data_IF_037346289161
#
_entry.id   IF_037346289161
#
_cell.length_a   1.000
_cell.length_b   1.000
_cell.length_c   1.000
_cell.angle_alpha   90.00
_cell.angle_beta   90.00
_cell.angle_gamma   90.00
#
_symmetry.space_group_name_H-M   'P 1'
#
loop_
_entity.id
_entity.type
_entity.pdbx_description
1 polymer ?
#
# COMPACT_ATOMS: atom_id res chain seq x y z
N UNK A 1 -13.91 -27.45 -84.28
CA UNK A 1 -14.42 -27.90 -82.61
C UNK A 1 -13.51 -27.26 -81.83
N UNK A 2 -14.46 -26.33 -81.13
CA UNK A 2 -13.10 -25.77 -79.77
C UNK A 2 -13.30 -26.67 -78.72
N UNK A 3 -12.20 -27.06 -78.02
CA UNK A 3 -12.73 -26.55 -76.25
C UNK A 3 -11.18 -26.32 -75.78
N UNK A 4 -10.78 -24.91 -75.43
CA UNK A 4 -10.11 -24.54 -74.32
C UNK A 4 -10.51 -23.97 -72.94
N UNK A 5 -9.58 -24.59 -71.93
CA UNK A 5 -9.56 -23.56 -70.82
C UNK A 5 -10.58 -24.21 -69.65
N UNK A 6 -10.27 -25.13 -68.71
CA UNK A 6 -10.74 -24.44 -67.40
C UNK A 6 -10.12 -25.41 -65.94
N UNK A 7 -9.01 -24.51 -65.81
CA UNK A 7 -7.80 -25.45 -64.78
C UNK A 7 -7.30 -23.99 -64.26
N UNK A 8 -8.25 -23.21 -63.69
CA UNK A 8 -7.57 -21.61 -62.87
C UNK A 8 -9.00 -20.77 -61.90
N UNK A 9 -9.35 -21.98 -61.00
CA UNK A 9 -10.15 -20.68 -60.53
C UNK A 9 -10.89 -21.82 -59.45
N UNK A 10 -10.24 -22.51 -58.45
CA UNK A 10 -10.36 -22.99 -56.79
C UNK A 10 -9.44 -22.92 -55.53
N UNK A 11 -8.87 -21.72 -55.59
CA UNK A 11 -7.40 -21.77 -54.36
C UNK A 11 -7.65 -20.97 -53.60
N UNK A 12 -9.06 -19.59 -53.88
CA UNK A 12 -8.71 -18.07 -53.30
C UNK A 12 -10.20 -18.00 -51.95
N UNK A 13 -10.92 -19.16 -51.65
CA UNK A 13 -11.97 -18.99 -51.42
C UNK A 13 -11.63 -19.40 -49.96
N UNK A 14 -10.74 -20.08 -49.26
CA UNK A 14 -10.62 -20.50 -48.03
C UNK A 14 -9.21 -19.87 -47.26
N UNK A 15 -9.14 -19.10 -47.57
CA UNK A 15 -7.87 -18.16 -46.30
C UNK A 15 -8.99 -17.19 -45.93
N UNK A 16 -10.49 -16.59 -45.89
CA UNK A 16 -10.85 -15.47 -45.43
C UNK A 16 -11.48 -16.03 -43.58
N UNK A 17 -11.78 -16.86 -43.46
CA UNK A 17 -12.37 -17.92 -41.85
C UNK A 17 -11.78 -17.55 -40.78
N UNK A 18 -10.27 -17.37 -41.19
CA UNK A 18 -9.61 -17.25 -40.09
C UNK A 18 -8.94 -16.15 -39.29
N UNK A 19 -9.76 -14.61 -39.17
CA UNK A 19 -9.90 -13.46 -38.61
C UNK A 19 -9.82 -14.09 -37.12
N UNK A 20 -9.11 -14.15 -35.94
CA UNK A 20 -9.70 -14.53 -34.68
C UNK A 20 -10.17 -12.93 -34.20
N UNK A 21 -12.02 -13.19 -33.97
CA UNK A 21 -12.30 -11.91 -34.14
C UNK A 21 -11.96 -11.65 -32.54
N UNK A 22 -11.69 -9.95 -33.01
CA UNK A 22 -10.93 -9.47 -31.70
C UNK A 22 -11.86 -9.49 -30.58
N UNK A 23 -11.76 -10.37 -29.40
CA UNK A 23 -12.72 -10.37 -28.62
C UNK A 23 -13.17 -9.04 -27.99
N UNK A 24 -14.11 -8.49 -27.88
CA UNK A 24 -14.60 -7.36 -27.18
C UNK A 24 -14.18 -7.22 -26.10
N UNK A 25 -13.14 -6.48 -25.54
CA UNK A 25 -12.63 -6.25 -24.43
C UNK A 25 -13.64 -6.14 -23.27
N UNK A 26 -13.64 -6.71 -22.08
CA UNK A 26 -15.26 -6.66 -21.46
C UNK A 26 -14.84 -5.53 -20.58
N UNK A 27 -16.41 -4.56 -20.69
CA UNK A 27 -16.42 -4.12 -20.39
C UNK A 27 -16.08 -3.76 -18.58
N UNK A 28 -15.43 -2.98 -17.94
CA UNK A 28 -14.71 -3.02 -16.59
C UNK A 28 -16.49 -2.48 -16.06
N UNK A 29 -16.29 -3.25 -15.13
CA UNK A 29 -17.29 -3.37 -14.19
C UNK A 29 -17.64 -1.62 -13.60
N UNK A 30 -18.66 -1.01 -13.34
CA UNK A 30 -18.69 -0.03 -12.77
C UNK A 30 -18.50 0.12 -11.15
N UNK A 31 -16.94 1.28 -10.80
CA UNK A 31 -16.58 1.63 -9.60
C UNK A 31 -17.64 1.73 -8.60
N UNK A 32 -17.06 0.94 -7.02
CA UNK A 32 -18.39 1.29 -6.27
C UNK A 32 -18.15 1.71 -5.30
N UNK A 33 -18.95 3.14 -5.08
CA UNK A 33 -18.70 4.29 -4.21
C UNK A 33 -17.87 4.48 -3.63
N UNK A 34 -16.86 5.46 -2.82
CA UNK A 34 -16.30 5.52 -2.23
C UNK A 34 -17.19 6.02 -0.61
N UNK A 35 -16.42 5.42 0.43
CA UNK A 35 -16.71 5.87 1.49
C UNK A 35 -16.10 6.22 2.31
N UNK A 36 -16.43 6.50 3.88
CA UNK A 36 -15.68 7.14 5.08
C UNK A 36 -16.01 6.15 6.62
N UNK A 37 -14.82 5.92 7.22
CA UNK A 37 -15.08 5.08 8.16
C UNK A 37 -14.65 6.59 9.30
N UNK A 38 -15.55 6.03 10.27
CA UNK A 38 -15.41 7.30 11.52
C UNK A 38 -15.68 7.04 12.96
N UNK A 39 -15.70 7.10 14.01
CA UNK A 39 -15.27 6.90 15.18
C UNK A 39 -14.99 5.76 15.50
N UNK A 40 -13.64 5.52 15.04
CA UNK A 40 -13.03 4.39 15.61
C UNK A 40 -11.46 4.95 15.79
N UNK A 41 -11.29 4.41 17.24
CA UNK A 41 -9.38 4.76 16.91
C UNK A 41 -8.46 4.05 16.54
N UNK A 42 -8.93 4.36 15.53
CA UNK A 42 -7.78 3.28 14.42
C UNK A 42 -7.55 4.08 13.25
N UNK A 43 -6.20 4.62 13.08
CA UNK A 43 -5.78 5.66 12.08
C UNK A 43 -4.50 4.81 11.33
N UNK A 44 -4.13 5.32 10.62
CA UNK A 44 -3.12 5.01 9.49
C UNK A 44 -3.32 3.44 8.51
N UNK A 45 -4.81 3.54 8.63
CA UNK A 45 -5.66 2.10 8.54
C UNK A 45 -4.75 1.41 7.46
N UNK A 46 -5.18 -0.10 7.77
CA UNK A 46 -4.86 -0.81 6.63
C UNK A 46 -6.74 -1.73 6.80
N UNK A 47 -7.49 -1.89 5.65
CA UNK A 47 -8.54 -2.63 5.40
C UNK A 47 -8.23 -3.77 4.74
N UNK A 48 -8.87 -5.06 5.26
CA UNK A 48 -8.08 -6.05 4.57
C UNK A 48 -9.24 -6.99 4.68
N UNK A 49 -9.69 -7.89 3.72
CA UNK A 49 -10.62 -9.32 4.02
C UNK A 49 -9.73 -10.61 4.67
N UNK A 50 -10.31 -11.34 5.10
CA UNK A 50 -10.09 -12.66 5.73
C UNK A 50 -11.18 -13.61 5.29
N UNK A 51 -11.50 -14.50 4.72
CA UNK A 51 -12.74 -15.16 4.83
C UNK A 51 -13.69 -14.02 4.23
N UNK A 52 -14.51 -14.24 5.02
CA UNK A 52 -15.98 -13.01 5.38
C UNK A 52 -15.76 -12.04 5.93
N UNK A 53 -14.95 -12.11 6.49
CA UNK A 53 -14.60 -10.84 7.60
C UNK A 53 -13.70 -9.59 7.26
N UNK A 54 -14.08 -8.61 7.64
CA UNK A 54 -13.10 -7.50 7.00
C UNK A 54 -12.71 -7.08 8.37
N UNK A 55 -11.43 -6.43 8.34
CA UNK A 55 -10.57 -6.06 9.35
C UNK A 55 -10.19 -5.30 8.72
N UNK A 56 -10.38 -3.74 10.09
CA UNK A 56 -9.84 -2.84 9.94
C UNK A 56 -8.60 -2.47 11.29
N UNK A 57 -7.46 -2.48 10.51
CA UNK A 57 -6.26 -2.69 11.47
C UNK A 57 -5.80 -1.30 11.32
N UNK A 58 -5.61 -0.41 12.50
CA UNK A 58 -5.36 0.85 12.67
C UNK A 58 -3.86 1.27 14.25
N UNK A 59 -3.48 2.58 14.04
CA UNK A 59 -2.56 3.41 15.44
C UNK A 59 -4.04 3.26 16.58
N UNK A 60 -3.73 3.39 17.59
CA UNK A 60 -4.93 3.84 18.79
C UNK A 60 -4.48 5.15 19.10
N UNK A 61 -4.76 6.39 19.31
CA UNK A 61 -4.55 7.62 19.97
C UNK A 61 -5.16 8.20 20.87
N UNK A 62 -6.65 7.20 21.29
CA UNK A 62 -7.27 7.96 22.51
C UNK A 62 -6.68 7.77 23.70
N UNK A 63 -5.78 7.16 24.05
CA UNK A 63 -5.43 7.12 25.41
C UNK A 63 -4.63 8.78 25.58
N UNK A 64 -4.46 9.30 25.06
CA UNK A 64 -3.51 10.68 24.86
C UNK A 64 -2.34 10.46 24.14
N UNK A 65 -1.76 9.96 23.18
CA UNK A 65 -0.77 10.28 22.29
C UNK A 65 -1.23 11.41 21.63
N UNK A 66 0.60 12.41 21.76
CA UNK A 66 0.52 12.93 21.08
C UNK A 66 2.06 12.94 20.04
N UNK A 67 1.83 13.00 18.67
CA UNK A 67 3.04 12.91 18.34
C UNK A 67 3.98 14.04 18.11
N UNK A 68 5.34 13.84 18.37
CA UNK A 68 6.61 14.72 18.67
C UNK A 68 6.30 15.46 20.25
N UNK A 69 5.28 14.66 20.83
CA UNK A 69 5.30 14.98 22.40
C UNK A 69 5.87 13.92 23.27
N UNK A 70 6.93 13.99 23.78
CA UNK A 70 7.89 12.85 24.45
C UNK A 70 7.07 12.33 25.82
N UNK A 71 7.35 10.88 26.56
CA UNK A 71 6.43 10.74 27.16
C UNK A 71 4.82 11.27 27.56
N UNK A 72 4.27 10.87 26.35
CA UNK A 72 2.58 10.67 26.29
C UNK A 72 2.36 9.11 25.94
N UNK A 73 1.63 8.52 26.35
CA UNK A 73 0.70 7.23 26.20
C UNK A 73 0.94 7.08 24.75
N UNK A 74 1.63 5.86 24.61
CA UNK A 74 1.25 5.28 23.33
C UNK A 74 0.30 3.63 23.44
N UNK A 75 -0.36 4.12 22.07
CA UNK A 75 -2.01 3.71 22.67
C UNK A 75 -2.29 1.79 22.23
N UNK A 76 -1.31 2.23 21.39
CA UNK A 76 -1.27 0.46 20.79
C UNK A 76 -0.83 0.49 19.00
N UNK A 77 -1.72 -0.85 18.59
CA UNK A 77 -2.04 -1.29 17.44
C UNK A 77 -3.84 -1.46 18.19
N UNK A 78 -4.54 -0.96 16.87
CA UNK A 78 -6.34 -1.99 17.60
C UNK A 78 -6.54 -2.83 15.64
N UNK A 79 -7.47 -3.71 16.22
CA UNK A 79 -7.94 -3.96 14.90
C UNK A 79 -9.70 -3.78 15.32
N UNK A 80 -10.05 -3.61 14.12
CA UNK A 80 -12.32 -3.69 14.22
C UNK A 80 -12.19 -4.93 13.21
N UNK A 81 -13.27 -5.49 13.13
CA UNK A 81 -14.16 -6.41 12.33
C UNK A 81 -15.68 -5.86 12.08
N UNK A 82 -15.73 -6.45 10.63
CA UNK A 82 -17.19 -6.22 10.47
C UNK A 82 -17.30 -7.05 9.05
N UNK A 83 -18.67 -7.32 8.54
CA UNK A 83 -19.47 -7.93 7.75
C UNK A 83 -19.42 -7.44 6.22
N UNK A 84 -18.98 -6.39 6.30
CA UNK A 84 -19.17 -5.51 5.20
C UNK A 84 -17.78 -4.41 5.52
N UNK A 85 -17.36 -3.78 4.10
CA UNK A 85 -16.13 -3.32 4.13
C UNK A 85 -16.66 -1.79 4.96
N UNK A 86 -17.77 -1.29 4.83
CA UNK A 86 -18.72 0.04 5.39
C UNK A 86 -19.05 -0.06 6.81
N UNK A 87 -19.18 -1.68 7.43
CA UNK A 87 -19.30 -1.88 8.98
C UNK A 87 -20.43 -2.48 8.94
N UNK A 88 -21.16 -2.32 10.14
CA UNK A 88 -20.99 -1.88 11.10
C UNK A 88 -19.75 -2.27 11.95
N UNK A 89 -18.67 -1.64 12.06
CA UNK A 89 -17.57 -2.21 12.78
C UNK A 89 -17.92 -2.46 14.43
N UNK A 90 -16.58 -3.65 14.68
CA UNK A 90 -16.53 -3.74 16.53
C UNK A 90 -16.02 -2.83 16.95
N UNK A 91 -16.15 -2.87 18.08
CA UNK A 91 -15.27 -1.84 18.94
C UNK A 91 -13.56 -2.32 18.92
N UNK A 92 -12.80 -1.31 18.94
CA UNK A 92 -11.48 -1.72 18.22
C UNK A 92 -11.25 -2.40 19.55
N UNK A 93 -10.35 -3.44 19.46
CA UNK A 93 -9.57 -3.95 20.54
C UNK A 93 -7.83 -4.22 20.40
N UNK A 94 -6.98 -4.09 20.98
CA UNK A 94 -5.47 -4.34 20.97
C UNK A 94 -5.02 -5.51 20.18
N UNK A 95 -4.00 -5.38 19.02
CA UNK A 95 -3.07 -6.71 18.97
C UNK A 95 -2.41 -6.44 19.41
N UNK A 96 -1.49 -6.04 20.24
CA UNK A 96 -0.97 -6.48 21.69
C UNK A 96 -0.83 -5.61 23.05
N UNK A 97 -0.51 -5.81 24.13
CA UNK A 97 -0.26 -4.79 25.32
C UNK A 97 0.93 -3.77 24.75
N UNK A 98 0.51 -2.32 24.82
CA UNK A 98 1.94 -1.57 25.22
C UNK A 98 2.97 -1.62 25.93
N UNK A 99 2.54 -2.46 27.43
CA UNK A 99 2.62 -2.43 28.08
C UNK A 99 3.90 -3.65 28.16
N UNK A 100 4.17 -4.65 27.37
CA UNK A 100 4.74 -5.34 26.72
C UNK A 100 6.15 -5.42 26.33
N UNK A 101 6.90 -6.07 26.73
CA UNK A 101 8.76 -6.16 26.42
C UNK A 101 8.65 -6.09 24.67
N UNK A 102 9.24 -4.81 24.38
CA UNK A 102 9.99 -4.63 23.12
C UNK A 102 11.46 -5.51 22.51
N UNK A 103 11.19 -7.13 22.11
CA UNK A 103 12.35 -7.99 22.13
C UNK A 103 13.42 -7.27 21.67
N UNK A 104 13.33 -6.49 21.40
CA UNK A 104 14.80 -5.86 20.61
C UNK A 104 15.72 -4.97 20.97
N UNK A 105 14.98 -3.84 22.09
CA UNK A 105 15.51 -3.16 22.88
C UNK A 105 15.65 -3.80 24.37
N UNK A 106 14.66 -4.95 25.24
CA UNK A 106 14.75 -4.65 26.11
C UNK A 106 13.90 -3.83 27.01
N UNK A 107 13.00 -2.85 26.60
CA UNK A 107 12.43 -1.76 27.03
C UNK A 107 10.75 -1.87 26.58
N UNK A 108 9.64 -1.34 27.23
CA UNK A 108 8.52 -1.63 27.14
C UNK A 108 8.13 -1.00 25.42
N UNK A 109 6.96 -1.22 24.88
CA UNK A 109 6.45 -0.58 23.64
C UNK A 109 6.36 0.79 24.00
N UNK A 110 5.50 1.05 25.48
CA UNK A 110 5.27 2.20 25.47
C UNK A 110 6.43 3.07 25.73
N UNK A 111 7.85 3.05 25.94
CA UNK A 111 9.04 3.21 26.37
C UNK A 111 9.51 3.73 24.40
N UNK A 112 9.24 2.64 23.82
CA UNK A 112 9.85 2.30 22.32
C UNK A 112 9.06 3.32 21.58
N UNK A 113 7.88 3.35 22.14
CA UNK A 113 6.93 4.24 20.96
C UNK A 113 6.70 5.57 21.50
N UNK A 114 6.42 6.16 22.60
CA UNK A 114 5.88 6.99 23.56
C UNK A 114 6.74 7.50 23.83
N UNK A 115 8.07 7.38 24.83
CA UNK A 115 8.89 7.82 25.30
C UNK A 115 9.62 8.94 24.40
N UNK A 116 9.88 9.33 23.30
CA UNK A 116 10.07 10.21 22.29
C UNK A 116 9.22 11.02 21.72
N UNK A 117 7.90 10.42 21.93
CA UNK A 117 6.99 11.01 21.05
C UNK A 117 7.27 11.01 19.93
N UNK A 118 8.26 10.04 19.21
CA UNK A 118 8.28 9.77 17.86
C UNK A 118 7.37 8.92 17.50
N UNK A 119 6.74 8.27 18.27
CA UNK A 119 5.87 7.33 18.11
C UNK A 119 6.13 5.72 17.49
N UNK A 120 4.77 5.00 17.06
CA UNK A 120 5.03 3.60 16.28
C UNK A 120 4.01 3.66 15.27
N UNK A 121 4.04 3.13 14.24
CA UNK A 121 3.00 3.67 12.93
C UNK A 121 2.73 2.78 11.88
N UNK A 122 1.65 2.41 11.42
CA UNK A 122 1.36 1.86 10.19
C UNK A 122 1.34 0.12 10.24
N UNK A 123 0.65 0.08 11.17
CA UNK A 123 0.29 -1.41 11.13
C UNK A 123 -0.46 -1.82 10.35
N UNK A 124 0.19 -3.00 9.76
CA UNK A 124 0.16 -3.48 8.50
C UNK A 124 -0.24 -5.33 8.53
N UNK A 125 -1.43 -5.82 8.23
CA UNK A 125 -1.29 -7.57 8.64
C UNK A 125 -1.59 -8.08 7.27
N UNK A 126 -0.83 -9.26 7.13
CA UNK A 126 -0.23 -9.87 6.28
C UNK A 126 -0.93 -11.26 6.70
N UNK A 127 -1.21 -12.06 5.58
CA UNK A 127 -1.36 -13.51 5.81
C UNK A 127 -0.24 -14.10 4.94
N UNK A 128 0.48 -15.19 5.48
CA UNK A 128 1.22 -15.65 4.54
C UNK A 128 0.59 -17.24 3.80
N UNK A 129 -0.08 -16.37 2.67
CA UNK A 129 -0.92 -17.51 1.89
C UNK A 129 -1.15 -17.14 0.01
N UNK A 130 -0.68 -18.24 -0.11
CA UNK A 130 -0.29 -18.10 -1.60
C UNK A 130 0.87 -17.91 -2.21
N UNK A 131 2.14 -17.61 -1.03
CA UNK A 131 3.77 -17.87 -1.48
C UNK A 131 4.49 -18.11 -0.58
N UNK A 132 5.43 -18.59 -0.36
CA UNK A 132 6.19 -18.83 0.41
C UNK A 132 6.10 -20.42 1.04
N UNK A 133 5.74 -20.29 2.41
CA UNK A 133 5.28 -21.71 3.25
C UNK A 133 4.00 -21.59 3.20
N UNK A 134 3.19 -20.84 2.74
CA UNK A 134 1.62 -21.01 2.98
C UNK A 134 0.97 -21.71 3.56
N UNK A 135 1.40 -21.73 4.78
CA UNK A 135 0.36 -21.90 6.27
C UNK A 135 -0.36 -20.99 6.74
N UNK A 136 -0.89 -20.00 6.30
CA UNK A 136 -1.87 -19.41 6.83
C UNK A 136 -1.23 -17.84 7.70
N UNK A 137 -0.39 -17.91 8.13
CA UNK A 137 0.17 -17.49 9.40
C UNK A 137 0.15 -16.04 9.52
N UNK A 138 -0.66 -14.85 10.38
CA UNK A 138 -1.28 -13.56 10.52
C UNK A 138 0.43 -12.89 10.84
N UNK A 139 0.61 -12.29 10.38
CA UNK A 139 2.30 -11.02 10.62
C UNK A 139 1.55 -9.89 10.40
N UNK A 140 1.74 -9.08 11.76
CA UNK A 140 1.34 -7.74 12.11
C UNK A 140 3.33 -6.98 11.57
N UNK A 141 2.95 -6.53 10.49
CA UNK A 141 4.15 -5.19 10.53
C UNK A 141 3.71 -3.67 11.03
N UNK A 142 4.86 -3.20 11.57
CA UNK A 142 4.64 -1.29 11.95
C UNK A 142 6.19 -1.30 12.01
N UNK A 143 6.06 0.51 11.63
CA UNK A 143 7.67 1.22 12.18
C UNK A 143 7.29 1.50 13.61
N UNK A 144 8.60 1.46 14.17
CA UNK A 144 9.12 1.86 15.21
C UNK A 144 10.30 3.23 15.03
N UNK A 145 10.50 4.38 14.83
CA UNK A 145 11.46 5.60 13.87
C UNK A 145 12.07 5.37 15.16
N UNK A 146 11.50 5.37 16.71
CA UNK A 146 13.25 5.26 17.91
C UNK A 146 14.21 4.38 17.42
N UNK A 147 14.21 3.40 16.93
CA UNK A 147 15.20 2.58 16.87
C UNK A 147 15.75 2.60 15.63
N UNK A 148 15.87 3.58 14.69
CA UNK A 148 16.29 4.22 13.68
C UNK A 148 17.24 5.08 14.43
N UNK A 149 16.58 6.27 15.19
CA UNK A 149 17.61 7.21 15.49
C UNK A 149 18.16 7.16 16.88
N UNK A 150 18.06 5.92 17.36
CA UNK A 150 18.81 5.91 19.37
C UNK A 150 19.37 4.69 18.73
N UNK A 151 19.62 3.35 18.09
CA UNK A 151 20.15 2.34 17.89
C UNK A 151 20.73 2.25 16.95
N UNK A 152 21.41 2.51 16.90
CA UNK A 152 22.82 3.18 15.25
C UNK A 152 22.07 2.76 14.10
N UNK A 153 21.11 3.24 13.73
CA UNK A 153 20.31 3.27 12.69
C UNK A 153 20.44 1.67 11.64
N UNK A 154 19.47 0.96 13.12
CA UNK A 154 19.23 -0.33 13.02
C UNK A 154 17.92 0.58 12.19
N UNK A 155 17.16 -0.84 11.13
CA UNK A 155 15.86 -0.70 10.45
C UNK A 155 14.88 -0.60 11.99
N UNK A 156 13.88 0.46 11.32
CA UNK A 156 12.75 0.95 11.78
C UNK A 156 11.66 -0.22 12.02
N UNK A 157 11.18 -0.94 11.42
CA UNK A 157 10.49 -1.94 11.06
C UNK A 157 10.47 -3.27 11.62
N UNK A 158 9.10 -3.74 12.53
CA UNK A 158 9.06 -4.73 13.26
C UNK A 158 8.24 -5.97 12.32
N UNK A 159 8.12 -7.04 12.45
CA UNK A 159 7.26 -8.23 12.36
C UNK A 159 6.95 -8.99 13.45
N UNK A 160 5.49 -8.79 13.79
CA UNK A 160 5.04 -10.03 14.92
C UNK A 160 3.95 -10.97 14.21
N UNK A 161 4.35 -12.40 14.46
CA UNK A 161 3.25 -13.43 13.65
C UNK A 161 1.97 -13.33 15.19
N UNK A 162 0.93 -14.08 14.76
CA UNK A 162 -0.36 -13.45 15.38
C UNK A 162 -1.19 -14.55 16.02
N UNK A 163 -1.93 -14.97 16.67
CA UNK A 163 -3.22 -15.56 16.48
C UNK A 163 -3.80 -16.08 15.96
N UNK A 164 -4.45 -15.10 15.65
CA UNK A 164 -5.38 -14.82 14.28
C UNK A 164 -5.17 -13.63 13.48
N UNK A 165 -6.16 -13.56 12.98
CA UNK A 165 -6.02 -12.20 11.92
C UNK A 165 -6.49 -10.79 13.19
N UNK A 166 -7.52 -11.60 13.82
CA UNK A 166 -7.46 -10.07 15.23
C UNK A 166 -6.24 -10.29 15.95
N UNK A 167 -5.48 -10.94 15.70
CA UNK A 167 -4.16 -10.72 17.13
C UNK A 167 -5.00 -12.19 18.41
N UNK A 168 -4.22 -11.86 19.46
CA UNK A 168 -3.38 -10.88 20.01
C UNK A 168 -1.97 -11.50 19.01
N UNK A 169 -0.69 -10.84 18.93
CA UNK A 169 0.27 -10.54 17.95
C UNK A 169 1.55 -10.76 19.07
N UNK A 170 2.90 -11.23 18.73
CA UNK A 170 4.01 -11.45 19.71
C UNK A 170 4.60 -12.53 20.26
N UNK A 171 5.59 -12.48 20.84
CA UNK A 171 6.21 -13.73 21.38
C UNK A 171 5.26 -14.21 22.62
N UNK A 172 5.18 -15.40 22.72
CA UNK A 172 4.35 -16.39 23.73
C UNK A 172 2.93 -16.40 23.38
N UNK A 173 2.31 -15.90 22.45
CA UNK A 173 1.12 -16.15 21.99
C UNK A 173 1.12 -17.57 20.72
N UNK A 174 0.11 -18.05 21.46
CA UNK A 174 -0.29 -19.15 20.05
C UNK A 174 -1.51 -19.30 19.47
N UNK A 175 -1.49 -20.15 18.30
CA UNK A 175 -0.30 -20.60 18.10
C UNK A 175 1.45 -20.37 17.15
N UNK A 176 0.89 -18.92 16.61
CA UNK A 176 1.97 -18.61 15.44
C UNK A 176 2.95 -17.01 16.00
N UNK A 177 3.01 -16.92 17.88
CA UNK A 177 3.49 -15.83 18.48
C UNK A 177 4.70 -15.76 18.22
N UNK A 178 5.18 -14.62 17.48
CA UNK A 178 6.85 -14.60 17.58
C UNK A 178 7.11 -13.06 16.97
N UNK A 179 8.49 -12.80 17.22
CA UNK A 179 8.69 -11.53 17.05
C UNK A 179 10.10 -11.75 16.24
N UNK A 180 9.83 -10.68 14.50
CA UNK A 180 11.57 -10.59 14.21
C UNK A 180 11.85 -9.42 13.82
N UNK A 181 13.19 -8.77 13.96
CA UNK A 181 13.26 -7.52 13.38
C UNK A 181 13.99 -7.83 11.86
N UNK A 182 12.86 -7.27 11.34
CA UNK A 182 13.52 -7.67 9.56
C UNK A 182 15.16 -7.22 9.10
N UNK A 183 15.48 -8.31 8.47
CA UNK A 183 16.35 -7.93 7.74
C UNK A 183 16.25 -7.37 6.66
N UNK A 184 16.15 -6.06 6.40
CA UNK A 184 16.43 -5.11 4.81
C UNK A 184 17.30 -4.70 4.34
N UNK A 185 17.14 -4.85 2.98
CA UNK A 185 18.92 -3.94 2.60
C UNK A 185 18.93 -2.95 1.90
N UNK A 186 17.29 -3.37 1.27
CA UNK A 186 16.82 -2.55 -0.01
C UNK A 186 15.71 -1.01 1.05
N UNK A 187 15.20 -1.59 1.70
CA UNK A 187 14.44 -0.96 2.43
C UNK A 187 14.93 -0.71 3.84
N UNK A 188 16.34 -0.71 3.87
CA UNK A 188 16.72 -0.20 5.30
C UNK A 188 16.96 0.83 5.61
N UNK A 189 15.98 1.18 6.83
CA UNK A 189 15.41 2.30 7.57
C UNK A 189 14.68 2.85 8.22
N UNK A 190 13.97 3.98 7.97
CA UNK A 190 12.67 4.16 8.37
C UNK A 190 11.46 5.28 8.07
N UNK A 191 10.58 5.11 7.86
CA UNK A 191 9.50 5.58 7.27
C UNK A 191 7.99 5.23 7.10
N UNK A 192 7.32 5.85 6.11
CA UNK A 192 5.88 4.98 5.84
C UNK A 192 6.48 3.67 4.51
N UNK A 193 5.20 2.69 4.99
CA UNK A 193 5.49 1.93 4.33
C UNK A 193 3.53 0.93 3.61
N UNK A 194 3.82 0.69 2.71
CA UNK A 194 2.81 -0.13 2.62
C UNK A 194 3.39 -2.01 1.87
N UNK A 195 2.24 -2.49 1.14
CA UNK A 195 2.96 -3.63 -0.06
C UNK A 195 1.95 -3.68 -0.77
N UNK A 196 2.74 -4.58 -1.98
CA UNK A 196 2.24 -4.66 -3.39
C UNK A 196 2.34 -6.26 -3.34
N UNK A 197 1.07 -6.82 -3.88
CA UNK A 197 1.28 -8.59 -3.84
C UNK A 197 1.88 -8.95 -5.60
N UNK A 198 2.15 -9.68 -5.65
CA UNK A 198 3.12 -10.37 -6.63
C UNK A 198 2.18 -10.23 -7.83
N UNK A 199 1.74 -9.94 -9.01
CA UNK A 199 1.13 -10.50 -10.39
C UNK A 199 2.13 -10.99 -10.90
N UNK A 200 2.74 -12.23 -10.26
CA UNK A 200 2.79 -13.55 -10.62
C UNK A 200 2.44 -14.41 -9.65
N UNK A 201 1.73 -15.45 -10.32
CA UNK A 201 1.37 -17.11 -9.16
C UNK A 201 2.53 -17.32 -8.39
N UNK A 202 2.39 -17.46 -7.17
CA UNK A 202 3.69 -18.04 -6.13
C UNK A 202 4.21 -17.14 -5.85
N UNK A 203 3.99 -15.65 -6.24
CA UNK A 203 5.18 -14.52 -6.04
C UNK A 203 4.98 -14.55 -5.21
N UNK A 204 6.23 -13.60 -4.16
CA UNK A 204 6.03 -12.69 -3.05
C UNK A 204 5.48 -11.34 -3.06
N UNK A 205 4.66 -11.36 -2.06
CA UNK A 205 4.79 -9.74 -1.56
C UNK A 205 6.13 -8.80 -1.49
N UNK A 206 6.21 -7.78 -1.89
CA UNK A 206 7.23 -6.63 -1.67
C UNK A 206 6.46 -5.02 -0.76
N UNK A 207 7.59 -5.25 0.05
CA UNK A 207 7.17 -3.77 1.03
C UNK A 207 7.79 -2.83 -0.02
N UNK A 208 6.92 -1.87 0.21
CA UNK A 208 7.16 -0.36 -0.51
C UNK A 208 7.60 0.30 0.64
N UNK A 209 8.30 1.08 0.87
CA UNK A 209 9.17 1.87 1.83
C UNK A 209 9.74 3.07 1.39
N UNK A 210 9.10 4.31 2.36
CA UNK A 210 9.97 5.53 2.48
C UNK A 210 10.93 5.52 3.14
N UNK A 211 12.29 5.91 2.92
CA UNK A 211 13.16 5.97 2.72
C UNK A 211 13.89 7.49 3.56
N UNK A 212 14.50 7.69 5.13
CA UNK A 212 14.51 8.92 5.47
C UNK A 212 15.39 9.63 4.61
N UNK A 213 15.31 11.28 5.53
CA UNK A 213 16.43 12.16 4.83
C UNK A 213 15.53 12.52 3.31
N UNK A 214 15.79 12.09 2.09
CA UNK A 214 15.33 11.82 0.57
C UNK A 214 13.66 11.98 0.63
N UNK A 215 13.37 11.07 1.59
CA UNK A 215 11.94 10.47 1.03
C UNK A 215 11.75 10.14 0.02
N UNK A 216 12.73 8.89 -0.47
CA UNK A 216 12.40 8.39 -1.35
C UNK A 216 12.28 7.17 -1.51
N UNK A 217 11.54 6.01 -2.59
CA UNK A 217 10.68 5.32 -2.53
C UNK A 217 11.66 4.11 -2.68
N UNK A 218 11.81 3.19 -1.86
CA UNK A 218 12.25 1.82 -2.61
C UNK A 218 10.76 0.71 -2.37
N UNK A 219 11.29 -0.69 -3.13
CA UNK A 219 10.76 -1.58 -3.34
C UNK A 219 11.48 -2.89 -2.88
N UNK A 220 11.14 -3.46 -2.02
CA UNK A 220 11.87 -4.76 -1.16
C UNK A 220 11.21 -6.47 -1.01
N UNK A 221 11.38 -7.51 -1.98
CA UNK A 221 10.81 -8.54 -1.46
C UNK A 221 10.64 -9.32 -0.38
N UNK A 222 9.47 -9.98 0.05
CA UNK A 222 9.64 -10.30 1.42
C UNK A 222 10.31 -11.46 1.28
N UNK A 223 10.87 -12.34 2.26
CA UNK A 223 11.28 -13.37 2.21
C UNK A 223 10.01 -14.24 2.46
N UNK A 224 10.60 -15.84 2.99
CA UNK A 224 9.68 -16.51 2.85
C UNK A 224 9.09 -17.17 4.13
N UNK A 225 9.16 -15.92 5.02
CA UNK A 225 8.21 -15.98 6.07
C UNK A 225 7.12 -15.30 6.28
N UNK A 226 7.62 -14.24 5.42
CA UNK A 226 6.86 -13.12 5.26
C UNK A 226 7.41 -12.03 6.54
N UNK A 227 8.32 -11.97 7.21
CA UNK A 227 8.91 -10.76 8.51
C UNK A 227 10.23 -10.28 8.10
N UNK A 228 11.02 -11.08 6.86
CA UNK A 228 12.38 -10.24 6.30
C UNK A 228 12.37 -9.83 5.26
N UNK A 229 13.06 -9.40 4.48
CA UNK A 229 13.69 -9.11 3.24
C UNK A 229 14.68 -10.56 2.77
N UNK A 230 14.48 -9.62 1.26
CA UNK A 230 15.91 -11.06 0.44
C UNK A 230 16.52 -9.99 -0.50
N UNK A 231 16.78 -8.76 0.11
CA UNK A 231 17.89 -7.89 -0.72
C UNK A 231 17.50 -8.16 -2.44
N UNK A 232 15.94 -8.28 -3.03
CA UNK A 232 16.04 -8.31 -4.17
C UNK A 232 15.02 -7.28 -4.14
N UNK A 233 14.95 -6.16 -5.00
CA UNK A 233 13.80 -4.85 -5.33
C UNK A 233 14.12 -3.87 -5.78
N UNK A 234 13.95 -2.78 -5.84
CA UNK A 234 14.35 -1.44 -6.25
C UNK A 234 14.40 -0.80 -5.32
N UNK A 235 15.30 0.63 -5.37
CA UNK A 235 16.32 1.83 -4.70
C UNK A 235 15.80 2.74 -5.94
N UNK A 236 15.22 4.14 -5.40
CA UNK A 236 14.67 4.99 -5.98
C UNK A 236 13.74 4.89 -7.16
N UNK A 237 12.85 4.63 -6.83
CA UNK A 237 11.64 4.21 -7.99
C UNK A 237 11.13 5.24 -8.48
N UNK A 238 11.35 5.37 -9.56
CA UNK A 238 11.09 6.17 -10.78
C UNK A 238 11.87 7.60 -10.50
N UNK A 239 12.81 7.24 -9.33
CA UNK A 239 13.56 8.70 -8.81
C UNK A 239 12.91 9.83 -8.26
N UNK A 240 11.83 9.46 -7.49
CA UNK A 240 10.93 9.69 -6.50
C UNK A 240 11.52 10.21 -5.92
N UNK A 241 11.13 11.57 -4.67
CA UNK A 241 12.02 12.13 -3.24
C UNK A 241 10.80 12.78 -2.62
N UNK A 242 10.96 13.36 -1.99
CA UNK A 242 10.22 13.81 -1.09
C UNK A 242 7.92 13.77 -1.09
N UNK A 243 8.08 12.03 -0.86
CA UNK A 243 7.04 11.49 -0.91
C UNK A 243 6.96 10.08 0.11
N UNK A 244 5.62 9.99 0.67
CA UNK A 244 5.60 9.12 1.46
C UNK A 244 4.06 8.61 1.60
N UNK A 245 3.67 7.79 2.54
CA UNK A 245 2.21 7.42 2.74
C UNK A 245 2.39 5.64 1.40
N UNK A 246 3.59 5.14 0.71
CA UNK A 246 3.06 3.87 -0.09
C UNK A 246 2.48 2.97 -0.09
N UNK A 247 1.37 2.92 -1.05
CA UNK A 247 0.78 1.42 -1.29
C UNK A 247 0.68 1.11 -2.74
N UNK A 248 0.54 0.25 -3.06
CA UNK A 248 0.20 -0.59 -4.57
C UNK A 248 -0.07 -1.75 -4.81
N UNK A 249 -0.81 -2.11 -6.00
CA UNK A 249 -1.90 -3.28 -5.99
C UNK A 249 -1.01 -3.83 -7.80
N UNK A 250 -1.17 -4.82 -8.53
CA UNK A 250 -1.04 -5.29 -9.73
C UNK A 250 -2.61 -5.28 -10.40
N UNK A 251 -2.40 -4.14 -11.88
CA UNK A 251 -3.76 -4.40 -12.13
C UNK A 251 -3.65 -5.32 -13.32
N UNK A 252 -4.40 -6.32 -13.12
CA UNK A 252 -4.51 -7.58 -13.92
C UNK A 252 -4.71 -7.15 -15.53
N UNK A 253 -5.67 -6.60 -15.74
CA UNK A 253 -6.44 -6.18 -17.10
C UNK A 253 -5.14 -5.21 -17.85
N UNK A 254 -4.47 -4.08 -17.13
CA UNK A 254 -3.05 -3.94 -17.69
C UNK A 254 -2.12 -4.00 -17.68
N UNK A 255 -1.82 -5.55 -17.17
CA UNK A 255 -0.73 -6.21 -16.60
C UNK A 255 0.00 -5.22 -16.10
N UNK A 256 0.16 -4.14 -15.29
CA UNK A 256 0.99 -3.95 -14.86
C UNK A 256 0.76 -3.34 -13.48
N UNK A 257 1.83 -2.65 -12.53
CA UNK A 257 1.97 -2.15 -11.23
C UNK A 257 1.88 -0.73 -11.34
N UNK A 258 0.45 -0.83 -10.39
CA UNK A 258 0.37 0.80 -9.70
C UNK A 258 0.55 1.05 -8.56
N UNK A 259 1.23 2.38 -8.19
CA UNK A 259 2.05 2.51 -7.13
C UNK A 259 1.23 3.97 -6.98
N UNK A 260 0.70 4.53 -5.85
CA UNK A 260 0.38 5.85 -4.61
C UNK A 260 0.59 6.45 -4.04
N UNK A 261 1.68 7.74 -3.24
CA UNK A 261 1.89 8.11 -2.61
C UNK A 261 1.58 9.53 -2.48
N UNK A 262 2.09 10.28 -1.40
CA UNK A 262 1.63 11.54 -0.86
C UNK A 262 2.84 12.30 -1.94
N UNK A 263 2.36 13.62 -2.49
CA UNK A 263 3.76 14.21 -3.33
C UNK A 263 3.11 15.71 -3.02
N UNK A 264 4.08 16.41 -2.04
CA UNK A 264 5.17 15.92 -1.17
C UNK A 264 4.53 14.73 -0.01
N UNK A 265 5.54 14.79 0.80
CA UNK A 265 5.31 13.62 1.73
C UNK A 265 5.06 15.24 2.92
N UNK A 266 3.72 14.85 3.63
CA UNK A 266 3.52 15.54 4.32
C UNK A 266 2.82 15.38 5.71
N UNK A 267 2.92 14.64 7.15
CA UNK A 267 2.65 13.81 8.00
C UNK A 267 1.40 14.59 8.87
N UNK A 268 0.48 14.12 9.02
CA UNK A 268 -1.14 14.55 9.80
C UNK A 268 -1.13 15.83 8.46
N UNK A 269 -1.08 15.74 7.25
CA UNK A 269 -1.95 17.23 6.46
C UNK A 269 -3.20 16.53 6.44
N UNK A 270 -4.24 18.06 6.14
CA UNK A 270 -5.62 17.99 6.22
C UNK A 270 -5.80 18.09 4.17
N UNK A 271 -4.83 17.26 3.81
CA UNK A 271 -4.91 17.56 2.00
C UNK A 271 -4.04 17.51 1.85
N UNK A 272 -3.32 16.44 1.10
CA UNK A 272 -1.67 16.58 0.12
C UNK A 272 -2.31 15.99 -1.15
N UNK A 273 -1.51 16.21 -2.10
CA UNK A 273 -1.70 15.42 -3.55
C UNK A 273 -1.49 14.06 -3.30
N UNK A 274 -1.76 13.17 -3.95
CA UNK A 274 -1.44 12.17 -4.73
C UNK A 274 -0.75 11.68 -5.45
N UNK A 275 0.41 11.15 -6.05
CA UNK A 275 0.66 11.02 -6.99
C UNK A 275 0.68 9.66 -7.55
N UNK A 276 1.42 9.15 -8.52
CA UNK A 276 1.21 7.86 -9.12
C UNK A 276 2.62 7.41 -9.86
N UNK A 277 3.22 6.18 -9.51
CA UNK A 277 3.99 5.65 -10.46
C UNK A 277 3.79 4.38 -11.16
N UNK A 278 4.17 3.60 -12.02
CA UNK A 278 3.70 2.35 -12.56
C UNK A 278 4.95 1.31 -13.14
N UNK A 279 4.68 0.23 -13.25
CA UNK A 279 6.16 -0.54 -13.54
C UNK A 279 5.55 -1.43 -14.88
N UNK A 280 5.97 -2.73 -15.93
CA UNK A 280 5.40 -4.04 -15.99
C UNK A 280 5.84 -4.86 -14.90
N UNK A 281 6.96 -4.48 -14.43
CA UNK A 281 7.31 -5.34 -13.48
C UNK A 281 8.05 -5.20 -12.20
N UNK A 282 7.80 -5.87 -10.78
CA UNK A 282 7.44 -5.17 -10.05
C UNK A 282 9.19 -5.18 -9.39
N UNK A 283 10.31 -5.12 -9.96
CA UNK A 283 11.65 -4.98 -9.38
C UNK A 283 12.14 -4.36 -10.88
N UNK A 284 11.46 -3.88 -12.01
CA UNK A 284 12.44 -3.15 -13.21
C UNK A 284 10.81 -2.28 -13.58
N UNK A 285 11.57 -1.18 -14.45
CA UNK A 285 10.63 -0.42 -15.21
C UNK A 285 9.92 0.28 -14.36
N UNK A 286 10.11 1.15 -13.46
CA UNK A 286 8.98 2.20 -12.61
C UNK A 286 9.25 3.51 -12.99
N UNK A 287 8.25 3.95 -13.55
CA UNK A 287 8.29 5.17 -14.21
C UNK A 287 7.28 5.99 -13.48
N UNK A 288 7.23 7.25 -13.31
CA UNK A 288 6.36 8.05 -12.74
C UNK A 288 6.69 9.47 -13.97
N UNK A 289 5.53 9.93 -14.22
CA UNK A 289 5.68 11.13 -15.96
C UNK A 289 5.64 12.41 -14.75
N UNK A 290 7.00 12.87 -15.37
CA UNK A 290 7.54 13.82 -14.88
C UNK A 290 6.45 14.97 -15.79
N UNK A 291 7.08 16.53 -15.24
CA UNK A 291 6.18 17.50 -16.31
C UNK A 291 7.12 18.28 -17.48
N UNK A 292 6.36 18.78 -17.83
CA UNK A 292 7.81 19.66 -19.43
C UNK A 292 6.99 21.37 -19.57
N UNK A 293 8.04 22.05 -19.92
CA UNK A 293 7.97 23.56 -19.66
C UNK A 293 8.76 24.41 -19.17
N UNK A 294 8.75 25.48 -19.32
CA UNK A 294 9.56 27.08 -18.45
C UNK A 294 8.87 26.67 -17.33
N UNK A 295 9.81 26.68 -16.24
CA UNK A 295 9.07 26.67 -14.75
C UNK A 295 8.24 25.43 -14.52
N UNK A 296 7.80 24.31 -15.18
CA UNK A 296 6.56 23.45 -14.64
C UNK A 296 7.09 22.63 -13.95
N UNK A 297 6.26 22.77 -12.54
CA UNK A 297 6.39 22.03 -11.09
C UNK A 297 6.74 20.34 -12.30
N UNK A 298 7.99 19.47 -11.37
CA UNK A 298 8.24 18.86 -11.21
C UNK A 298 7.23 17.92 -11.32
N UNK A 299 6.23 17.25 -10.71
CA UNK A 299 5.25 16.57 -10.21
C UNK A 299 4.01 16.75 -11.05
N UNK A 300 3.81 17.27 -11.91
CA UNK A 300 2.65 18.49 -12.02
C UNK A 300 1.84 17.19 -13.15
N UNK A 301 2.57 16.09 -13.40
CA UNK A 301 1.59 15.21 -14.53
C UNK A 301 1.32 14.14 -13.71
N UNK A 302 2.09 13.74 -12.63
CA UNK A 302 2.31 12.73 -11.94
C UNK A 302 1.09 12.44 -10.33
N UNK A 303 0.66 13.91 -10.81
CA UNK A 303 0.01 14.55 -9.61
C UNK A 303 -1.65 14.09 -10.14
N UNK A 304 -2.35 13.80 -9.93
CA UNK A 304 -3.67 12.73 -10.66
C UNK A 304 -4.93 13.20 -9.29
N UNK A 305 -4.85 13.94 -8.21
CA UNK A 305 -5.52 14.56 -7.48
C UNK A 305 -4.51 15.53 -6.40
N UNK A 306 -5.39 16.73 -6.10
CA UNK A 306 -4.19 17.71 -5.88
C UNK A 306 -4.87 17.87 -3.87
N UNK A 307 -4.99 17.03 -3.56
CA UNK A 307 -5.50 17.02 -2.09
C UNK A 307 -6.10 15.95 -1.21
N UNK A 308 -5.98 14.63 -2.49
CA UNK A 308 -6.54 13.40 -1.53
C UNK A 308 -7.85 13.57 -1.10
N UNK A 309 -9.05 13.51 -1.76
CA UNK A 309 -10.01 13.77 -1.14
C UNK A 309 -10.29 14.75 0.26
N UNK A 310 -9.15 16.14 0.42
CA UNK A 310 -9.24 16.57 1.75
C UNK A 310 -8.68 15.38 3.00
N UNK A 311 -7.83 14.46 2.73
CA UNK A 311 -6.91 13.93 3.57
C UNK A 311 -5.32 13.74 2.88
N UNK A 312 -4.92 12.80 3.77
CA UNK A 312 -3.41 12.15 3.36
C UNK A 312 -3.68 10.61 2.57
N UNK A 313 -3.04 10.57 1.31
CA UNK A 313 -2.99 8.81 1.11
C UNK A 313 -2.14 7.94 1.95
N UNK A 314 -2.85 7.04 2.59
CA UNK A 314 -1.73 6.11 3.62
C UNK A 314 -1.02 4.72 2.76
N UNK A 315 -1.48 3.82 2.04
CA UNK A 315 -1.62 3.00 1.36
C UNK A 315 -2.60 2.62 0.12
N UNK A 316 -2.04 1.16 -0.05
CA UNK A 316 -3.47 0.79 -1.21
C UNK A 316 -4.03 -0.84 -0.60
N UNK A 317 -5.37 -0.97 -0.36
CA UNK A 317 -5.32 -2.44 -0.35
C UNK A 317 -6.54 -2.57 -1.61
N UNK A 318 -6.61 -3.95 -1.87
CA UNK A 318 -7.31 -4.93 -2.52
C UNK A 318 -8.47 -5.67 -2.12
N UNK A 319 -9.92 -5.39 -1.96
CA UNK A 319 -10.97 -5.75 -1.46
C UNK A 319 -12.01 -6.31 -2.65
N UNK A 320 -11.68 -7.91 -2.37
CA UNK A 320 -12.47 -8.63 -3.67
C UNK A 320 -12.08 -8.30 -4.96
N UNK A 321 -10.96 -8.12 -5.51
CA UNK A 321 -10.42 -7.93 -6.44
C UNK A 321 -10.10 -6.24 -7.12
N UNK A 322 -11.23 -5.38 -6.04
CA UNK A 322 -11.19 -3.94 -6.49
C UNK A 322 -9.93 -3.34 -5.67
N UNK A 323 -8.79 -2.39 -6.04
CA UNK A 323 -7.80 -1.92 -5.18
C UNK A 323 -8.86 -0.49 -5.15
N UNK A 324 -8.33 -0.31 -3.71
CA UNK A 324 -8.80 1.02 -3.11
C UNK A 324 -7.81 1.69 -2.24
N UNK A 325 -7.55 3.02 -2.64
CA UNK A 325 -7.37 4.30 -1.81
C UNK A 325 -7.28 4.60 -0.82
N UNK A 326 -6.37 4.05 0.66
CA UNK A 326 -6.87 4.28 2.05
C UNK A 326 -6.34 5.66 1.97
N UNK A 327 -7.22 6.74 3.08
CA UNK A 327 -6.95 7.94 2.83
C UNK A 327 -7.08 8.58 4.39
N UNK A 328 -6.13 8.83 5.38
CA UNK A 328 -6.60 9.46 6.74
C UNK A 328 -6.85 11.18 6.54
N UNK A 329 -8.16 11.07 7.09
CA UNK A 329 -8.80 12.53 7.12
C UNK A 329 -8.48 12.83 8.65
N UNK A 330 -6.79 13.27 8.09
CA UNK A 330 -6.42 14.34 9.62
C UNK A 330 -6.39 15.18 9.83
N UNK A 331 -6.62 16.03 10.97
CA UNK A 331 -7.15 17.13 11.66
C UNK A 331 -6.57 17.91 11.45
N UNK A 332 -4.58 17.72 11.87
CA UNK A 332 -3.26 18.69 11.40
C UNK A 332 -2.97 19.07 12.79
N UNK A 333 -3.45 17.95 14.28
CA UNK A 333 -3.36 17.88 15.57
C UNK A 333 -2.46 16.51 15.38
N UNK A 334 -1.42 16.86 16.76
CA UNK A 334 -0.91 16.45 17.13
C UNK A 334 -1.44 14.91 17.72
N UNK A 335 -2.55 14.86 18.04
CA UNK A 335 -3.18 14.12 18.53
C UNK A 335 -4.39 14.09 17.32
N UNK A 336 -4.52 12.55 16.76
CA UNK A 336 -5.80 12.69 16.24
C UNK A 336 -6.63 11.61 15.91
N UNK A 337 -6.99 11.34 17.25
CA UNK A 337 -8.30 10.07 17.71
C UNK A 337 -9.49 10.49 16.77
N UNK A 338 -9.91 11.44 16.69
CA UNK A 338 -10.75 11.92 15.90
C UNK A 338 -11.12 11.83 14.35
N UNK A 339 -9.55 11.67 13.61
CA UNK A 339 -9.20 11.67 12.18
C UNK A 339 -10.27 10.43 11.61
N UNK A 340 -11.06 10.62 10.46
CA UNK A 340 -11.71 9.82 10.05
C UNK A 340 -10.49 9.06 8.89
N UNK A 341 -11.25 7.81 8.27
CA UNK A 341 -10.51 7.20 7.33
C UNK A 341 -11.54 7.14 6.04
N UNK A 342 -11.05 7.53 5.24
CA UNK A 342 -11.61 7.86 3.76
C UNK A 342 -11.17 6.53 2.78
N UNK A 343 -11.97 5.85 2.18
CA UNK A 343 -11.67 4.90 1.16
C UNK A 343 -12.13 5.42 -0.34
N UNK A 344 -11.41 5.10 -0.98
CA UNK A 344 -11.82 5.53 -2.59
C UNK A 344 -11.62 4.57 -3.81
N UNK A 345 -12.33 4.02 -4.52
CA UNK A 345 -11.97 3.06 -5.73
C UNK A 345 -10.86 3.62 -6.51
N UNK A 346 -9.64 2.78 -6.70
CA UNK A 346 -8.50 3.09 -7.36
C UNK A 346 -9.03 2.57 -9.01
N UNK A 347 -8.82 3.16 -10.12
CA UNK A 347 -9.11 2.50 -11.41
C UNK A 347 -7.90 3.05 -12.37
N UNK A 348 -7.39 2.16 -12.69
CA UNK A 348 -6.27 2.24 -13.78
C UNK A 348 -6.48 1.70 -15.40
N UNK A 349 -6.77 3.39 -16.20
CA UNK A 349 -7.02 3.28 -17.44
C UNK A 349 -5.80 3.97 -18.35
N UNK A 350 -4.97 2.71 -19.14
CA UNK A 350 -3.85 3.63 -19.65
C UNK A 350 -4.29 4.67 -20.71
N UNK A 351 -3.74 6.21 -20.53
CA UNK A 351 -4.29 7.26 -21.24
C UNK A 351 -3.56 7.16 -22.87
N UNK A 352 -3.98 7.32 -23.67
CA UNK A 352 -2.73 7.77 -25.08
C UNK A 352 -2.18 9.28 -24.95
N UNK A 353 -1.18 9.87 -25.10
CA UNK A 353 -0.71 11.00 -24.96
C UNK A 353 0.22 11.00 -24.39
N UNK A 354 1.45 11.83 -24.98
CA UNK A 354 3.21 12.04 -24.05
C UNK A 354 3.23 13.22 -23.80
N UNK A 355 4.18 13.56 -22.85
CA UNK A 355 4.74 14.74 -22.55
C UNK A 355 5.28 15.65 -23.73
N UNK A 356 4.13 16.79 -24.15
CA UNK A 356 4.39 18.23 -24.81
C UNK A 356 3.59 17.70 -26.00
N UNK A 357 2.60 16.56 -26.39
CA UNK A 357 2.10 16.09 -27.67
C UNK A 357 1.14 17.41 -27.72
N UNK A 358 1.05 18.40 -27.06
CA UNK A 358 -0.14 19.65 -27.05
C UNK A 358 -1.96 18.95 -27.05
N UNK A 359 -1.48 17.86 -26.57
CA UNK A 359 -3.13 17.16 -25.93
C UNK A 359 -3.30 17.36 -24.84
N UNK A 360 -4.74 17.37 -23.87
CA UNK A 360 -4.97 17.19 -22.79
C UNK A 360 -4.36 16.33 -22.05
N UNK A 361 -3.98 16.44 -21.22
CA UNK A 361 -2.87 15.07 -20.26
C UNK A 361 -4.51 14.67 -19.36
N UNK A 362 -4.65 13.43 -19.59
CA UNK A 362 -5.28 12.50 -18.47
C UNK A 362 -4.25 11.31 -17.84
N UNK A 363 -4.54 11.36 -16.36
CA UNK A 363 -3.59 10.90 -15.73
C UNK A 363 -4.88 9.44 -15.96
N UNK A 364 -4.02 8.32 -15.90
CA UNK A 364 -4.57 7.24 -16.02
C UNK A 364 -4.96 6.79 -15.07
N UNK A 365 -4.92 7.41 -13.07
CA UNK A 365 -5.59 7.20 -12.24
C UNK A 365 -6.71 8.15 -11.98
N UNK A 366 -7.99 7.89 -11.22
CA UNK A 366 -8.87 8.88 -10.90
C UNK A 366 -8.80 8.22 -9.88
N UNK A 367 -9.93 9.48 -8.69
CA UNK A 367 -10.61 9.28 -7.74
C UNK A 367 -11.72 9.63 -7.37
N UNK A 368 -12.77 8.96 -7.28
CA UNK A 368 -14.25 9.79 -7.31
C UNK A 368 -14.08 10.03 -6.26
N UNK A 369 -13.67 11.58 -5.50
CA UNK A 369 -14.49 11.88 -4.13
C UNK A 369 -15.62 12.27 -4.87
#
# INVERSE_FOLDING_TARGET
>A
MPVRHALTTLLLALAALLVPGAGAAAARAPLPPAFTISGLDLHDTQLARFGDTYYLYGSMYGCGYEWYVADTPWCGFGVSTAPSPQGPWSTPRPLFDPTTVDPWTDDSWQVTCGGTGQGCFNPRMIRRSGWGRDDGVFILWFNSPRHYTVDNRTNAYNAMGCASAAGPCGPGVTPNGSYNKPTLKICAGNGDFGFIASGTPGGRPALVCTLPGAAQLNIEELDQWGSGGRAVGVRQVAGLRNVEGPGGYWDPVARRYVLTYADPACGYCAGTPIGYATAPSLYSGWTAPGNVGWSAPLNGRRVFNGNSCGGQPRTVTVLDGQPWQIIDLWLGTRNETAAATHLVPLSYTPSPGVAGDGRVWRPPLALAC
#
